data_IF_076096788616
#
_entry.id   IF_076096788616
#
_cell.length_a   1.000
_cell.length_b   1.000
_cell.length_c   1.000
_cell.angle_alpha   90.00
_cell.angle_beta   90.00
_cell.angle_gamma   90.00
#
_symmetry.space_group_name_H-M   'P 1'
#
loop_
_entity.id
_entity.type
_entity.pdbx_description
1 polymer ?
#
# COMPACT_ATOMS: atom_id res chain seq x y z
N UNK A 1 18.65 -9.18 5.04
CA UNK A 1 17.55 -10.03 5.76
C UNK A 1 16.58 -9.44 6.30
N UNK A 2 15.58 -10.55 6.06
CA UNK A 2 14.39 -10.06 6.72
C UNK A 2 14.07 -10.36 8.44
N UNK A 3 13.16 -9.16 8.59
CA UNK A 3 13.28 -8.84 10.26
C UNK A 3 13.09 -10.32 10.80
N UNK A 4 12.03 -11.03 10.71
CA UNK A 4 11.49 -11.66 11.10
C UNK A 4 12.46 -13.07 11.34
N UNK A 5 13.38 -13.22 10.26
CA UNK A 5 14.31 -14.14 10.49
C UNK A 5 15.71 -13.58 11.26
N UNK A 6 15.86 -12.68 11.41
CA UNK A 6 16.83 -12.27 12.52
C UNK A 6 16.07 -12.67 14.38
N UNK A 7 14.92 -12.34 14.29
CA UNK A 7 13.98 -12.25 15.42
C UNK A 7 13.78 -13.61 16.09
N UNK A 8 13.58 -14.55 15.14
CA UNK A 8 13.68 -15.94 15.08
C UNK A 8 15.09 -16.48 15.65
N UNK A 9 15.97 -16.42 15.15
CA UNK A 9 17.71 -16.81 15.51
C UNK A 9 18.03 -16.21 16.52
N UNK A 10 17.65 -14.96 17.32
CA UNK A 10 17.63 -14.33 18.51
C UNK A 10 17.24 -14.83 19.68
N UNK A 11 15.57 -15.70 19.23
CA UNK A 11 14.94 -16.20 20.19
C UNK A 11 15.79 -17.87 20.47
N UNK A 12 16.22 -18.19 19.30
CA UNK A 12 16.67 -19.70 19.59
C UNK A 12 18.35 -19.72 19.99
N UNK A 13 18.78 -18.42 20.19
CA UNK A 13 20.58 -18.18 20.46
C UNK A 13 19.90 -18.04 22.46
N UNK A 14 18.61 -17.60 22.77
CA UNK A 14 18.57 -17.10 23.79
C UNK A 14 18.10 -18.50 24.56
N UNK A 15 16.61 -18.98 24.08
CA UNK A 15 16.57 -20.48 24.57
C UNK A 15 17.20 -21.76 24.98
N UNK A 16 18.46 -21.66 23.88
CA UNK A 16 19.28 -22.41 23.78
C UNK A 16 19.85 -22.78 25.21
N UNK A 17 20.06 -21.32 25.77
CA UNK A 17 20.64 -20.88 26.48
C UNK A 17 20.43 -21.14 28.23
N UNK A 18 19.19 -21.50 28.14
CA UNK A 18 18.18 -21.16 29.16
C UNK A 18 17.41 -22.06 29.93
N UNK A 19 17.38 -23.11 29.12
CA UNK A 19 16.66 -24.61 29.46
C UNK A 19 17.51 -25.65 28.85
N UNK A 20 18.43 -26.15 29.24
CA UNK A 20 19.30 -27.38 28.77
C UNK A 20 19.12 -28.65 28.81
N UNK A 21 18.01 -28.94 30.02
CA UNK A 21 17.29 -30.34 30.18
C UNK A 21 16.13 -30.42 29.61
N UNK A 22 15.29 -29.77 28.89
CA UNK A 22 14.01 -29.97 28.94
C UNK A 22 13.80 -29.50 27.10
N UNK A 23 13.94 -30.06 26.24
CA UNK A 23 13.44 -29.84 24.67
C UNK A 23 12.24 -29.36 24.63
N UNK A 24 11.15 -30.17 24.50
CA UNK A 24 9.91 -30.04 25.03
C UNK A 24 9.42 -28.62 25.50
N UNK A 25 10.07 -28.15 26.61
CA UNK A 25 9.44 -27.20 26.86
C UNK A 25 10.68 -26.05 26.07
N UNK A 26 11.56 -26.30 25.61
CA UNK A 26 12.26 -25.30 25.33
C UNK A 26 11.90 -24.76 23.98
N UNK A 27 10.89 -25.78 23.25
CA UNK A 27 10.05 -25.48 21.80
C UNK A 27 9.30 -24.82 22.28
N UNK A 28 7.67 -25.35 23.57
CA UNK A 28 6.94 -24.72 23.57
C UNK A 28 7.16 -23.12 23.82
N UNK A 29 8.30 -22.81 24.74
CA UNK A 29 8.83 -21.59 24.79
C UNK A 29 9.19 -20.61 23.67
N UNK A 30 10.30 -21.59 22.79
CA UNK A 30 10.21 -20.92 21.64
C UNK A 30 9.24 -20.34 20.86
N UNK A 31 8.13 -21.25 20.79
CA UNK A 31 7.30 -20.64 19.74
C UNK A 31 6.23 -19.41 20.61
N UNK A 32 6.49 -19.86 21.70
CA UNK A 32 5.30 -18.64 22.33
C UNK A 32 6.11 -17.17 22.37
N UNK A 33 7.24 -17.36 22.87
CA UNK A 33 7.85 -15.94 23.25
C UNK A 33 7.92 -15.53 21.48
N UNK A 34 8.01 -16.06 20.39
CA UNK A 34 7.94 -15.88 18.40
C UNK A 34 6.68 -15.31 18.82
N UNK A 35 5.49 -15.87 18.73
CA UNK A 35 4.36 -15.07 18.47
C UNK A 35 4.29 -14.27 19.45
N UNK A 36 4.62 -13.82 20.53
CA UNK A 36 4.19 -12.83 21.22
C UNK A 36 5.25 -11.49 20.59
N UNK A 37 6.55 -11.42 19.97
CA UNK A 37 6.70 -10.77 19.67
C UNK A 37 6.28 -10.23 18.35
N UNK A 38 5.36 -10.84 17.80
CA UNK A 38 5.03 -10.34 16.41
C UNK A 38 3.77 -9.42 16.75
N UNK A 39 3.96 -8.57 15.64
CA UNK A 39 2.75 -7.52 15.48
C UNK A 39 1.44 -8.73 15.71
N UNK A 40 0.34 -7.67 17.23
CA UNK A 40 -0.87 -8.38 17.35
C UNK A 40 -1.66 -9.05 16.03
N UNK A 41 -1.88 -8.42 14.71
CA UNK A 41 -2.65 -8.30 13.52
C UNK A 41 -1.71 -10.14 12.98
N UNK A 42 -0.54 -9.98 12.57
CA UNK A 42 0.09 -11.00 12.24
C UNK A 42 0.46 -12.40 13.52
N UNK A 43 0.03 -11.81 14.71
CA UNK A 43 0.32 -13.18 15.67
C UNK A 43 -1.18 -13.89 15.54
N UNK A 44 -2.71 -12.93 15.28
CA UNK A 44 -4.01 -13.45 14.95
C UNK A 44 -3.75 -14.31 14.29
N UNK A 45 -3.66 -14.02 12.91
CA UNK A 45 -3.46 -14.66 11.93
C UNK A 45 -3.13 -15.84 11.55
N UNK A 46 -1.45 -16.26 12.21
CA UNK A 46 -0.90 -17.33 12.91
C UNK A 46 -1.57 -18.13 13.70
N UNK A 47 -1.77 -17.22 14.86
CA UNK A 47 -2.69 -18.62 15.55
C UNK A 47 -3.81 -19.17 15.10
N UNK A 48 -4.50 -18.85 14.15
CA UNK A 48 -5.49 -19.42 13.57
C UNK A 48 -4.82 -20.71 12.60
N UNK A 49 -3.82 -20.55 12.20
CA UNK A 49 -3.07 -21.49 11.53
C UNK A 49 -2.65 -22.41 12.22
N UNK A 50 -3.00 -22.33 13.80
CA UNK A 50 -1.90 -23.24 14.60
C UNK A 50 -1.13 -24.09 14.54
N UNK A 51 0.19 -23.70 14.39
CA UNK A 51 1.74 -24.31 14.10
C UNK A 51 2.00 -25.00 15.62
N UNK A 52 2.13 -26.18 15.45
CA UNK A 52 2.83 -27.05 16.46
C UNK A 52 4.40 -26.58 16.62
N UNK A 53 5.41 -25.92 15.85
CA UNK A 53 6.54 -25.59 15.91
C UNK A 53 7.20 -24.47 15.75
N UNK A 54 8.05 -23.52 15.95
CA UNK A 54 8.46 -22.17 15.12
C UNK A 54 8.71 -22.30 13.95
N UNK A 55 9.16 -23.47 13.31
CA UNK A 55 9.42 -23.18 11.99
C UNK A 55 8.01 -23.12 11.08
N UNK A 56 6.80 -23.82 11.84
CA UNK A 56 6.36 -23.21 10.91
C UNK A 56 5.44 -21.75 11.24
N UNK A 57 5.62 -21.45 12.32
CA UNK A 57 5.10 -20.41 13.13
C UNK A 57 5.78 -18.91 12.14
N UNK A 58 7.24 -19.40 11.73
CA UNK A 58 8.12 -18.52 10.76
C UNK A 58 7.73 -18.50 9.61
N UNK A 59 7.32 -19.59 8.98
CA UNK A 59 7.16 -19.88 7.80
C UNK A 59 5.44 -19.25 7.17
N UNK A 60 4.95 -19.53 8.56
CA UNK A 60 3.63 -18.35 8.05
C UNK A 60 3.62 -17.06 8.43
N UNK A 61 4.47 -16.18 9.39
CA UNK A 61 4.71 -15.03 9.04
C UNK A 61 5.55 -13.94 7.98
N UNK A 62 6.69 -15.06 7.17
CA UNK A 62 6.91 -14.91 6.34
C UNK A 62 6.07 -15.13 5.31
N UNK A 63 5.39 -15.31 4.86
CA UNK A 63 4.30 -15.57 3.83
C UNK A 63 2.89 -14.52 4.19
N UNK A 64 2.88 -14.28 5.39
CA UNK A 64 1.86 -12.90 5.92
C UNK A 64 2.90 -12.12 5.58
N UNK A 65 3.38 -11.97 6.40
CA UNK A 65 4.29 -10.15 5.44
C UNK A 65 4.69 -10.19 3.96
N UNK A 66 5.08 -11.07 3.46
CA UNK A 66 4.84 -11.18 1.90
C UNK A 66 3.66 -10.99 0.88
N UNK A 67 2.49 -11.46 1.79
CA UNK A 67 1.03 -10.82 1.26
C UNK A 67 0.60 -9.70 1.92
N UNK A 68 0.77 -9.55 2.63
CA UNK A 68 0.71 -7.64 2.97
C UNK A 68 1.15 -6.48 2.43
N UNK A 69 2.32 -7.19 1.97
CA UNK A 69 3.93 -6.50 1.22
C UNK A 69 3.18 -5.97 -0.14
N UNK A 70 2.58 -7.22 -0.64
CA UNK A 70 1.86 -7.31 -2.33
C UNK A 70 0.53 -6.93 -2.33
N UNK A 71 -0.27 -6.56 -1.62
CA UNK A 71 -1.35 -6.06 -1.29
C UNK A 71 -1.53 -4.12 -0.90
N UNK A 72 -0.40 -4.03 0.00
CA UNK A 72 0.06 -2.94 -0.05
C UNK A 72 0.44 -1.94 -1.68
N UNK A 73 2.03 -2.98 -2.28
CA UNK A 73 1.59 -2.47 -3.70
C UNK A 73 0.41 -2.44 -4.51
N UNK A 74 -0.51 -3.35 -4.13
CA UNK A 74 -2.05 -2.91 -5.46
C UNK A 74 -2.37 -2.52 -4.99
N UNK A 75 -2.65 -1.94 -3.47
CA UNK A 75 -3.51 -0.46 -2.84
C UNK A 75 -2.38 0.74 -3.68
N UNK A 76 -1.25 0.82 -3.40
CA UNK A 76 -0.54 1.83 -4.12
C UNK A 76 -0.84 2.35 -5.76
N UNK A 77 -1.13 1.35 -6.60
CA UNK A 77 -1.70 0.98 -7.78
C UNK A 77 -3.02 1.67 -7.94
N UNK A 78 -4.26 1.43 -7.09
CA UNK A 78 -5.51 1.97 -6.98
C UNK A 78 -5.35 3.28 -6.57
N UNK A 79 -4.52 3.90 -5.39
CA UNK A 79 -4.46 5.06 -5.83
C UNK A 79 -3.88 6.10 -6.54
N UNK A 80 -2.49 5.47 -7.19
CA UNK A 80 -2.18 6.05 -8.47
C UNK A 80 -3.49 6.49 -9.57
N UNK A 81 -4.40 5.14 -10.01
CA UNK A 81 -5.50 5.20 -10.91
C UNK A 81 -6.33 6.20 -10.45
N UNK A 82 -6.32 6.15 -9.33
CA UNK A 82 -7.71 7.33 -8.78
C UNK A 82 -7.41 9.02 -8.95
N UNK A 83 -5.90 8.93 -8.57
CA UNK A 83 -4.94 10.52 -8.75
C UNK A 83 -5.31 10.83 -9.86
N UNK A 84 -4.67 9.97 -11.50
CA UNK A 84 -4.88 10.09 -12.60
C UNK A 84 -6.22 10.69 -13.19
N UNK A 85 -7.25 9.81 -12.69
CA UNK A 85 -8.63 9.86 -12.82
C UNK A 85 -9.22 11.25 -12.21
N UNK A 86 -8.86 11.88 -11.37
CA UNK A 86 -9.52 12.82 -10.79
C UNK A 86 -8.55 14.42 -11.78
N UNK A 87 -7.33 13.49 -11.97
CA UNK A 87 -6.81 14.85 -12.84
C UNK A 87 -7.18 15.37 -14.52
N UNK A 88 -7.51 13.39 -14.88
CA UNK A 88 -8.50 13.94 -16.09
C UNK A 88 -9.38 14.04 -16.06
N UNK A 89 -10.60 14.59 -15.05
CA UNK A 89 -11.76 14.70 -14.93
C UNK A 89 -11.67 16.21 -14.70
N UNK A 90 -10.80 16.89 -13.87
CA UNK A 90 -10.15 18.20 -13.95
C UNK A 90 -9.75 19.20 -15.52
N UNK A 91 -8.95 18.43 -16.10
CA UNK A 91 -8.25 18.61 -17.27
C UNK A 91 -9.83 18.74 -18.52
N UNK A 92 -10.73 18.01 -18.31
CA UNK A 92 -11.78 18.04 -18.96
C UNK A 92 -12.82 18.74 -18.48
N UNK A 93 -13.05 19.08 -17.51
CA UNK A 93 -13.48 20.85 -17.05
C UNK A 93 -12.95 21.54 -16.86
N UNK A 94 -11.90 21.61 -17.49
CA UNK A 94 -11.26 22.72 -17.66
C UNK A 94 -11.61 23.36 -18.98
N UNK A 95 -11.26 22.11 -20.15
CA UNK A 95 -11.36 22.38 -21.58
C UNK A 95 -12.57 22.49 -21.65
N UNK A 96 -13.91 22.37 -21.05
CA UNK A 96 -15.17 22.63 -21.28
C UNK A 96 -15.42 24.01 -21.51
N UNK A 97 -14.81 24.71 -19.71
CA UNK A 97 -14.72 26.32 -19.40
C UNK A 97 -14.26 26.89 -20.69
N UNK A 98 -13.29 26.48 -21.31
CA UNK A 98 -12.81 27.44 -22.03
C UNK A 98 -13.28 27.30 -23.69
N UNK A 99 -14.29 26.77 -23.94
CA UNK A 99 -15.00 26.91 -24.90
C UNK A 99 -16.12 27.83 -25.30
N UNK A 100 -16.83 28.11 -24.44
CA UNK A 100 -17.85 29.49 -24.48
C UNK A 100 -16.96 30.86 -24.93
N UNK A 101 -15.94 31.20 -24.55
CA UNK A 101 -15.21 32.73 -24.87
C UNK A 101 -14.39 32.78 -26.08
N UNK A 102 -14.92 32.30 -27.24
CA UNK A 102 -14.34 32.71 -28.29
C UNK A 102 -15.51 33.07 -29.16
N UNK A 103 -16.87 32.99 -29.56
CA UNK A 103 -17.57 33.35 -30.16
C UNK A 103 -18.22 34.30 -30.50
N UNK A 104 -17.91 35.75 -29.76
CA UNK A 104 -18.39 36.94 -29.83
C UNK A 104 -17.54 38.10 -30.65
N UNK A 105 -16.19 37.86 -31.36
CA UNK A 105 -15.81 38.88 -32.11
C UNK A 105 -16.00 38.75 -33.89
N UNK A 106 -17.22 39.00 -33.81
CA UNK A 106 -18.05 38.45 -35.40
C UNK A 106 -18.92 40.21 -35.05
N UNK A 107 -18.32 41.57 -35.11
CA UNK A 107 -18.95 42.69 -35.53
C UNK A 107 -18.32 43.58 -36.21
N UNK A 108 -19.05 43.66 -37.92
CA UNK A 108 -19.53 44.62 -38.38
C UNK A 108 -18.79 45.67 -38.67
N UNK A 109 -17.74 45.88 -39.97
CA UNK A 109 -17.07 46.79 -40.31
C UNK A 109 -18.36 48.16 -41.04
N UNK A 110 -17.73 49.05 -40.53
CA UNK A 110 -19.05 50.25 -40.83
C UNK A 110 -18.33 50.84 -42.87
N UNK A 111 -19.31 50.65 -43.86
CA UNK A 111 -18.93 50.87 -44.64
C UNK A 111 -19.25 52.82 -44.73
N UNK A 112 -18.31 52.99 -45.07
CA UNK A 112 -18.13 54.70 -45.04
C UNK A 112 -18.79 55.15 -46.56
N UNK A 113 -19.79 55.46 -46.38
CA UNK A 113 -20.83 56.28 -47.78
C UNK A 113 -20.51 57.52 -47.08
N UNK A 114 -19.79 58.60 -48.19
CA UNK A 114 -19.75 59.68 -48.44
C UNK A 114 -19.77 60.40 -49.12
N UNK A 115 -21.21 60.73 -49.87
CA UNK A 115 -21.53 61.59 -51.18
C UNK A 115 -20.72 62.78 -51.16
N UNK A 116 -20.35 62.53 -52.38
CA UNK A 116 -19.86 64.21 -53.21
C UNK A 116 -20.59 64.45 -54.55
N UNK A 117 -21.27 65.38 -54.27
CA UNK A 117 -22.17 65.34 -55.28
C UNK A 117 -22.25 66.77 -55.47
N UNK A 118 -22.00 67.01 -56.92
CA UNK A 118 -21.46 69.13 -57.62
C UNK A 118 -20.22 69.46 -57.83
#
# INVERSE_FOLDING_TARGET
MKAIDSYAKKIEELSSSSYSGNEDARNAIRLSLFLRGLKPEIRKEIRRQTPENIEEAVRAARNLENILTLESAEQGNIVAAVQQLKETFRHWNRNRDGLQDHSNRRHYSPRRYNNHHV
#
